data_IF_816838230020
#
_entry.id   IF_816838230020
#
_cell.length_a   1.000
_cell.length_b   1.000
_cell.length_c   1.000
_cell.angle_alpha   90.00
_cell.angle_beta   90.00
_cell.angle_gamma   90.00
#
_symmetry.space_group_name_H-M   'P 1'
#
loop_
_entity.id
_entity.type
_entity.pdbx_description
1 polymer ?
#
# COMPACT_ATOMS: atom_id res chain seq x y z
N UNK A 1 -12.40 10.40 -0.80
CA UNK A 1 -12.17 9.93 -2.54
C UNK A 1 -10.64 9.17 -2.34
N UNK A 2 -9.99 8.87 -1.34
CA UNK A 2 -8.75 8.41 -1.84
C UNK A 2 -8.76 6.69 -1.10
N UNK A 3 -9.67 6.01 -1.31
CA UNK A 3 -9.81 4.86 -0.55
C UNK A 3 -9.80 3.59 -1.46
N UNK A 4 -9.86 4.22 -2.84
CA UNK A 4 -9.82 3.03 -4.27
C UNK A 4 -8.14 3.20 -4.28
N UNK A 5 -7.74 4.54 -4.17
CA UNK A 5 -6.07 4.63 -4.57
C UNK A 5 -5.32 3.66 -3.08
N UNK A 6 -6.03 3.96 -2.57
CA UNK A 6 -5.18 2.85 -0.94
C UNK A 6 -5.58 1.59 -1.25
N UNK A 7 -6.28 0.89 -1.62
CA UNK A 7 -7.42 0.13 -1.96
C UNK A 7 -5.92 -0.95 -3.30
N UNK A 8 -5.64 0.27 -4.67
CA UNK A 8 -4.68 -0.07 -5.55
C UNK A 8 -3.06 -0.65 -5.21
N UNK A 9 -2.93 0.49 -3.78
CA UNK A 9 -1.68 -0.06 -3.09
C UNK A 9 -1.24 -1.20 -2.25
N UNK A 10 -2.93 -1.09 -1.60
CA UNK A 10 -2.65 -2.65 -1.09
C UNK A 10 -2.54 -3.90 -2.07
N UNK A 11 -3.29 -3.87 -3.10
CA UNK A 11 -3.80 -5.01 -3.98
C UNK A 11 -2.42 -5.00 -4.53
N UNK A 12 -1.44 -4.48 -5.32
CA UNK A 12 -0.45 -3.86 -5.79
C UNK A 12 0.39 -4.14 -5.16
N UNK A 13 0.49 -3.98 -4.11
CA UNK A 13 1.75 -4.42 -3.00
C UNK A 13 1.70 -5.73 -2.68
N UNK A 14 0.68 -6.71 -2.62
CA UNK A 14 0.08 -7.89 -2.28
C UNK A 14 1.23 -8.78 -3.29
N UNK A 15 0.26 -8.55 -4.44
CA UNK A 15 0.95 -9.21 -5.71
C UNK A 15 2.25 -9.02 -6.23
N UNK A 16 2.80 -7.62 -6.06
CA UNK A 16 4.59 -7.72 -5.90
C UNK A 16 5.36 -8.27 -5.43
N UNK A 17 4.21 -8.83 -3.78
CA UNK A 17 5.36 -8.89 -2.58
C UNK A 17 6.15 -8.31 -1.82
N UNK A 18 6.49 -6.68 -2.94
CA UNK A 18 7.35 -5.72 -2.05
C UNK A 18 6.55 -4.01 -2.52
N UNK A 19 6.85 -2.95 -1.34
CA UNK A 19 6.45 -1.85 -1.73
C UNK A 19 6.97 -1.27 -2.91
N UNK A 20 8.08 -1.81 -3.29
CA UNK A 20 8.82 -0.66 -4.02
C UNK A 20 8.54 -1.39 -5.33
N UNK A 21 7.88 -2.69 -5.31
CA UNK A 21 7.35 -3.33 -7.09
C UNK A 21 6.42 -2.37 -6.85
N UNK A 22 5.73 -2.47 -6.15
CA UNK A 22 4.20 -1.97 -6.14
C UNK A 22 4.22 -0.23 -6.97
N UNK A 23 4.99 0.32 -6.32
CA UNK A 23 5.48 1.82 -6.39
C UNK A 23 6.11 2.00 -7.73
N UNK A 24 6.60 1.83 -8.41
CA UNK A 24 7.00 0.81 -9.90
C UNK A 24 6.30 1.06 -10.58
N UNK A 25 4.91 0.26 -10.27
CA UNK A 25 3.91 -0.18 -11.17
C UNK A 25 2.92 0.32 -11.37
N UNK A 26 2.35 1.55 -9.81
CA UNK A 26 1.78 2.27 -9.76
C UNK A 26 2.20 4.01 -10.38
N UNK A 27 3.70 4.44 -10.77
CA UNK A 27 4.34 5.51 -10.84
C UNK A 27 4.12 6.32 -9.77
N UNK A 28 4.18 5.67 -8.16
CA UNK A 28 4.54 6.37 -7.44
C UNK A 28 6.11 5.90 -6.75
N UNK A 29 5.88 7.12 -5.61
CA UNK A 29 7.33 6.68 -4.70
C UNK A 29 6.59 5.94 -3.82
N UNK A 30 7.44 4.91 -3.31
CA UNK A 30 7.68 3.78 -2.33
C UNK A 30 6.72 4.56 -0.82
N UNK A 31 7.30 5.79 -0.77
CA UNK A 31 6.84 6.60 0.92
C UNK A 31 5.01 7.19 0.36
N UNK A 32 4.50 7.45 -1.00
CA UNK A 32 3.55 7.29 -1.27
C UNK A 32 2.53 6.32 -1.26
N UNK A 33 3.10 4.96 -1.83
CA UNK A 33 2.47 3.50 -1.72
C UNK A 33 2.26 3.28 0.20
N UNK A 34 3.32 3.27 1.11
CA UNK A 34 3.25 3.60 1.97
C UNK A 34 2.05 4.19 2.82
N UNK A 35 2.09 5.64 2.66
CA UNK A 35 0.93 6.49 3.19
C UNK A 35 -0.12 5.72 3.26
N UNK A 36 -0.32 5.55 1.74
CA UNK A 36 -1.64 4.92 1.46
C UNK A 36 -2.13 3.73 2.33
N UNK A 37 -1.35 2.41 1.97
CA UNK A 37 -1.43 1.88 3.08
C UNK A 37 -1.76 1.91 4.19
N UNK A 38 -0.68 3.04 4.77
CA UNK A 38 -0.86 3.14 6.48
C UNK A 38 -2.34 3.88 6.76
N UNK A 39 -3.03 4.24 5.81
CA UNK A 39 -4.15 5.38 5.84
C UNK A 39 -5.40 4.30 6.01
N UNK A 40 -5.21 3.21 4.95
CA UNK A 40 -6.15 1.54 4.86
C UNK A 40 -6.11 0.91 6.11
N UNK A 41 -4.97 0.99 7.08
CA UNK A 41 -4.82 0.18 7.84
C UNK A 41 -5.60 1.16 8.87
N UNK A 42 -5.24 2.16 8.84
CA UNK A 42 -6.17 3.23 10.41
C UNK A 42 -7.57 2.92 9.78
N UNK A 43 -8.21 3.46 8.65
CA UNK A 43 -9.63 3.55 8.08
C UNK A 43 -9.99 2.22 8.18
N UNK A 44 -9.49 1.06 8.13
CA UNK A 44 -9.87 0.12 8.50
C UNK A 44 -9.85 -0.88 9.74
N UNK A 45 -8.84 0.05 10.94
CA UNK A 45 -8.13 -0.34 12.35
C UNK A 45 -7.64 -1.40 12.68
N UNK A 46 -7.19 -2.37 11.39
CA UNK A 46 -6.49 -3.38 11.29
C UNK A 46 -5.21 -3.21 10.40
N UNK A 47 -3.87 -4.14 10.78
CA UNK A 47 -2.83 -4.41 9.99
C UNK A 47 -3.40 -5.13 8.81
N UNK A 48 -2.43 -4.56 7.44
CA UNK A 48 -3.09 -5.17 6.24
C UNK A 48 -1.71 -6.12 5.73
N UNK A 49 -0.65 -5.51 6.60
CA UNK A 49 0.88 -6.13 6.09
C UNK A 49 1.58 -6.12 6.95
N UNK A 50 2.45 -7.58 7.29
CA UNK A 50 3.46 -7.74 8.63
C UNK A 50 4.61 -7.48 8.26
N UNK A 51 5.00 -6.15 8.38
CA UNK A 51 6.30 -6.29 8.23
C UNK A 51 7.88 -7.16 8.57
N UNK A 52 8.13 -7.97 8.08
CA UNK A 52 9.16 -8.90 8.60
C UNK A 52 10.33 -7.96 8.35
N UNK A 53 11.17 -7.08 8.90
CA UNK A 53 12.70 -6.73 9.03
C UNK A 53 13.19 -7.79 9.06
#
# INVERSE_FOLDING_TARGET
MDSISALLAFVRTAEAGSIVGAARVLGLTASAVGKRIARLEQDLGTRLFHRTT
#
